data_IF_938003581108
#
_entry.id   IF_938003581108
#
_cell.length_a   1.000
_cell.length_b   1.000
_cell.length_c   1.000
_cell.angle_alpha   90.00
_cell.angle_beta   90.00
_cell.angle_gamma   90.00
#
_symmetry.space_group_name_H-M   'P 1'
#
loop_
_entity.id
_entity.type
_entity.pdbx_description
1 polymer ?
#
# COMPACT_ATOMS: atom_id res chain seq x y z
N UNK A 1 -1.95 5.90 -15.84
CA UNK A 1 -0.95 6.38 -14.59
C UNK A 1 -0.90 5.82 -14.20
N UNK A 2 0.56 5.68 -13.15
CA UNK A 2 1.01 5.23 -12.01
C UNK A 2 0.23 4.97 -10.74
N UNK A 3 -0.27 4.05 -10.33
CA UNK A 3 -0.58 3.81 -8.98
C UNK A 3 0.33 3.85 -7.52
N UNK A 4 -0.41 3.60 -6.54
CA UNK A 4 -0.15 3.22 -5.62
C UNK A 4 0.76 2.35 -5.57
N UNK A 5 0.30 0.81 -5.94
CA UNK A 5 0.59 -0.34 -5.75
C UNK A 5 2.11 -0.61 -6.98
N UNK A 6 2.08 0.47 -8.12
CA UNK A 6 3.15 0.36 -9.05
C UNK A 6 4.06 1.58 -8.44
N UNK A 7 3.52 2.71 -7.92
CA UNK A 7 4.81 3.40 -7.14
C UNK A 7 5.47 2.41 -5.82
N UNK A 8 4.92 1.96 -5.42
CA UNK A 8 5.38 0.71 -3.87
C UNK A 8 6.26 -0.21 -4.80
N UNK A 9 6.20 -0.97 -5.92
CA UNK A 9 7.43 -1.47 -6.95
C UNK A 9 8.32 -1.22 -7.28
N UNK A 10 8.36 0.47 -7.46
CA UNK A 10 9.21 0.91 -8.04
C UNK A 10 10.29 1.37 -7.13
N UNK A 11 9.42 2.11 -5.70
CA UNK A 11 10.26 2.38 -5.05
C UNK A 11 11.04 0.61 -3.98
N UNK A 12 10.34 0.05 -3.99
CA UNK A 12 11.23 -1.29 -3.52
C UNK A 12 12.08 -1.55 -4.58
N UNK A 13 11.78 -1.51 -5.40
CA UNK A 13 12.93 -1.87 -7.03
C UNK A 13 14.08 -1.02 -6.49
N UNK A 14 13.83 0.52 -6.42
CA UNK A 14 15.15 1.21 -6.35
C UNK A 14 16.07 0.83 -5.02
N UNK A 15 15.14 0.72 -4.48
CA UNK A 15 15.78 0.32 -2.73
C UNK A 15 16.58 -1.39 -2.92
N UNK A 16 16.30 -1.84 -3.81
CA UNK A 16 16.71 -3.61 -3.73
C UNK A 16 18.32 -2.89 -4.80
N UNK A 17 18.63 -1.59 -5.38
CA UNK A 17 19.80 -2.18 -6.30
C UNK A 17 21.34 -1.25 -5.47
N UNK A 18 20.48 -0.56 -3.83
CA UNK A 18 21.32 -0.22 -3.48
C UNK A 18 21.04 -0.08 -2.19
N UNK A 19 21.99 -0.48 -0.88
CA UNK A 19 21.65 -1.13 0.05
C UNK A 19 21.88 -0.15 0.92
N UNK A 20 22.12 1.25 1.15
CA UNK A 20 22.65 2.51 1.85
C UNK A 20 21.78 3.81 1.90
N UNK A 21 20.55 3.87 1.33
CA UNK A 21 19.48 4.81 1.54
C UNK A 21 19.06 4.57 2.84
N UNK A 22 19.16 5.87 3.22
CA UNK A 22 18.01 6.46 4.36
C UNK A 22 16.79 6.61 3.42
N UNK A 23 15.75 7.63 3.98
CA UNK A 23 14.22 7.14 4.09
C UNK A 23 14.41 8.80 2.90
N UNK A 24 14.78 9.60 3.42
CA UNK A 24 15.01 10.91 2.96
C UNK A 24 15.77 10.97 1.62
N UNK A 25 17.02 10.39 1.57
CA UNK A 25 17.97 10.42 0.60
C UNK A 25 17.25 9.35 -0.59
N UNK A 26 16.71 8.40 -0.06
CA UNK A 26 15.78 7.83 -1.46
C UNK A 26 14.64 8.38 -2.22
N UNK A 27 14.31 9.15 -1.29
CA UNK A 27 12.62 10.02 -1.41
C UNK A 27 13.51 11.47 -2.83
N UNK A 28 14.52 11.93 -2.21
CA UNK A 28 15.05 13.20 -3.20
C UNK A 28 15.62 12.52 -4.14
N UNK A 29 16.09 11.14 -4.29
CA UNK A 29 16.95 10.49 -5.23
C UNK A 29 15.62 10.33 -6.44
N UNK A 30 14.33 9.65 -5.73
CA UNK A 30 13.15 9.21 -6.99
C UNK A 30 12.84 11.05 -6.99
N UNK A 31 12.39 12.12 -6.44
CA UNK A 31 12.29 12.64 -7.02
C UNK A 31 12.88 13.43 -8.04
N UNK A 32 14.42 13.79 -7.38
CA UNK A 32 15.00 14.20 -8.93
C UNK A 32 15.50 13.59 -10.05
N UNK A 33 15.28 12.23 -10.25
CA UNK A 33 14.92 11.64 -11.60
C UNK A 33 13.86 11.39 -12.34
N UNK A 34 12.62 11.75 -11.34
CA UNK A 34 11.21 12.23 -11.90
C UNK A 34 11.18 10.86 -12.83
N UNK A 35 11.04 9.39 -11.63
CA UNK A 35 10.47 8.37 -12.64
C UNK A 35 8.73 8.59 -13.35
N UNK A 36 8.14 7.78 -14.39
CA UNK A 36 6.82 8.04 -14.69
C UNK A 36 5.73 6.98 -13.84
N UNK A 37 6.11 6.74 -12.94
CA UNK A 37 5.51 6.14 -11.80
C UNK A 37 4.84 7.18 -10.95
N UNK A 38 6.06 8.40 -10.62
CA UNK A 38 5.98 9.17 -9.38
C UNK A 38 4.91 10.47 -10.15
N UNK A 39 4.96 10.18 -11.56
CA UNK A 39 4.11 11.68 -12.44
C UNK A 39 2.57 11.66 -12.20
N UNK A 40 2.19 12.67 -11.86
CA UNK A 40 0.84 12.71 -11.89
C UNK A 40 0.28 14.04 -13.01
N UNK A 41 -0.94 14.00 -13.31
CA UNK A 41 -1.21 15.03 -13.82
C UNK A 41 -2.38 16.35 -13.55
N UNK A 42 -1.88 17.41 -13.45
CA UNK A 42 -2.93 18.13 -12.72
C UNK A 42 -3.03 19.18 -13.83
N UNK A 43 -4.61 19.27 -14.50
CA UNK A 43 -4.59 20.03 -15.50
C UNK A 43 -3.72 19.66 -16.71
N UNK A 44 -3.45 20.58 -17.53
CA UNK A 44 -3.09 20.17 -18.92
C UNK A 44 -1.11 19.80 -18.26
N UNK A 45 -0.96 19.98 -16.94
CA UNK A 45 0.57 20.03 -16.71
C UNK A 45 0.71 18.94 -16.16
N UNK A 46 1.78 18.15 -16.60
CA UNK A 46 2.46 16.81 -15.67
C UNK A 46 3.30 17.40 -14.65
N UNK A 47 3.43 16.74 -13.46
CA UNK A 47 3.72 17.28 -11.88
C UNK A 47 4.16 15.25 -11.72
N UNK A 48 5.06 16.04 -10.75
CA UNK A 48 6.04 14.75 -9.79
C UNK A 48 5.33 15.03 -8.29
N UNK A 49 5.56 13.51 -7.79
CA UNK A 49 5.45 13.87 -6.26
C UNK A 49 6.01 14.43 -5.80
N UNK A 50 5.79 15.14 -4.30
CA UNK A 50 6.68 15.37 -3.87
C UNK A 50 7.56 14.86 -2.58
N UNK A 51 8.48 15.27 -2.08
CA UNK A 51 9.54 14.23 -0.95
C UNK A 51 8.42 13.74 -0.24
N UNK A 52 7.92 14.39 0.71
CA UNK A 52 6.67 13.82 1.52
C UNK A 52 6.14 13.32 0.95
N UNK A 53 5.43 13.13 -0.27
CA UNK A 53 4.19 12.19 -0.63
C UNK A 53 5.27 10.29 -1.01
N UNK A 54 6.36 10.96 -1.64
CA UNK A 54 7.22 9.93 -1.70
C UNK A 54 7.45 8.96 -0.50
N UNK A 55 7.92 9.78 0.79
CA UNK A 55 8.09 9.19 1.95
C UNK A 55 7.30 8.36 2.34
N UNK A 56 5.90 9.09 1.97
CA UNK A 56 4.99 8.24 2.54
C UNK A 56 4.52 6.71 1.49
N UNK A 57 5.11 7.26 0.50
CA UNK A 57 5.01 5.82 -0.21
C UNK A 57 6.44 4.50 0.78
N UNK A 58 7.20 5.46 0.98
CA UNK A 58 8.42 4.33 1.43
C UNK A 58 7.93 3.89 2.80
N UNK A 59 7.27 4.51 3.57
CA UNK A 59 6.68 4.08 5.41
C UNK A 59 6.11 3.28 4.86
N UNK A 60 4.88 3.46 3.61
CA UNK A 60 4.18 2.50 3.27
C UNK A 60 4.71 1.14 2.95
N UNK A 61 5.74 0.52 1.91
CA UNK A 61 6.43 -0.08 1.84
C UNK A 61 7.15 -1.39 3.64
N UNK A 62 7.22 -0.27 4.43
CA UNK A 62 8.12 -0.04 5.59
C UNK A 62 6.74 -1.13 6.27
N UNK A 63 5.17 -0.56 6.45
CA UNK A 63 4.12 -0.83 7.09
C UNK A 63 3.98 -2.15 6.40
N UNK A 64 4.41 -2.42 5.42
CA UNK A 64 3.81 -4.24 4.39
C UNK A 64 4.82 -4.70 4.77
N UNK A 65 5.97 -4.88 5.05
CA UNK A 65 7.14 -5.97 5.78
C UNK A 65 7.77 -5.72 4.36
N UNK A 66 7.51 -5.15 3.06
CA UNK A 66 8.52 -5.44 1.77
C UNK A 66 9.67 -4.45 1.60
N UNK A 67 9.92 -3.33 3.37
CA UNK A 67 10.82 -2.54 3.36
C UNK A 67 11.00 -2.98 5.14
N UNK A 68 12.28 -2.61 5.63
CA UNK A 68 13.00 -2.47 6.72
C UNK A 68 13.74 -1.10 7.10
N UNK A 69 13.53 -0.60 8.00
CA UNK A 69 14.50 0.30 8.38
C UNK A 69 15.54 -0.27 9.67
N UNK A 70 16.44 -0.27 9.78
CA UNK A 70 17.82 -0.81 10.25
C UNK A 70 17.97 0.47 10.90
N UNK A 71 17.66 0.66 12.30
CA UNK A 71 17.87 1.34 13.40
C UNK A 71 19.44 1.59 13.76
N UNK A 72 20.14 0.64 13.65
CA UNK A 72 21.71 0.81 13.59
C UNK A 72 22.34 1.16 12.61
N UNK A 73 21.75 1.88 11.86
CA UNK A 73 22.77 2.23 10.58
C UNK A 73 22.26 3.73 10.38
N UNK A 74 21.92 4.43 11.19
CA UNK A 74 21.42 6.02 10.55
C UNK A 74 20.15 6.00 9.89
N UNK A 75 18.86 4.95 10.05
CA UNK A 75 17.88 4.74 9.63
C UNK A 75 17.74 4.43 8.17
N UNK A 76 19.37 3.75 8.08
CA UNK A 76 18.68 3.16 6.59
C UNK A 76 17.67 2.03 6.52
N UNK A 77 17.29 2.29 4.88
CA UNK A 77 16.19 1.48 4.69
C UNK A 77 16.75 0.49 3.98
N UNK A 78 16.39 -1.04 4.31
CA UNK A 78 16.63 -2.01 3.36
C UNK A 78 15.25 -2.81 2.69
N UNK A 79 15.52 -3.21 1.68
CA UNK A 79 14.69 -4.60 1.25
C UNK A 79 14.60 -5.40 2.30
N UNK A 80 13.63 -6.29 2.16
CA UNK A 80 13.30 -7.57 3.47
C UNK A 80 13.15 -8.94 2.32
N UNK A 81 13.11 -9.86 3.08
CA UNK A 81 13.63 -10.90 1.83
C UNK A 81 11.69 -11.07 1.18
N UNK A 82 10.66 -10.64 1.90
CA UNK A 82 9.38 -10.33 0.90
C UNK A 82 9.33 -9.51 -0.48
N UNK A 83 10.25 -8.22 0.17
CA UNK A 83 10.08 -7.11 -1.04
C UNK A 83 11.34 -7.64 -1.95
N UNK A 84 12.70 -8.30 -1.82
CA UNK A 84 13.12 -9.21 -3.18
C UNK A 84 12.42 -10.21 -3.81
N UNK A 85 11.41 -10.83 -3.15
CA UNK A 85 10.96 -11.74 -3.55
C UNK A 85 9.49 -10.86 -4.58
N UNK A 86 9.02 -10.10 -3.92
CA UNK A 86 7.88 -9.49 -4.98
C UNK A 86 8.58 -8.20 -6.15
N UNK A 87 9.90 -8.58 -6.24
CA UNK A 87 10.52 -8.15 -7.21
C UNK A 87 10.66 -8.88 -8.53
N UNK A 88 10.79 -10.27 -8.61
CA UNK A 88 10.60 -11.15 -9.68
C UNK A 88 10.29 -11.00 -10.70
N UNK A 89 9.05 -11.25 -10.51
CA UNK A 89 7.32 -10.75 -11.46
C UNK A 89 6.01 -10.47 -10.82
N UNK A 90 5.66 -9.84 -11.65
CA UNK A 90 4.49 -9.55 -11.77
C UNK A 90 3.37 -10.34 -10.47
N UNK A 91 3.54 -11.83 -10.76
CA UNK A 91 2.83 -12.23 -9.90
C UNK A 91 3.11 -13.03 -8.41
N UNK A 92 4.31 -12.60 -8.54
CA UNK A 92 5.53 -13.11 -6.99
C UNK A 92 5.00 -11.28 -6.34
N UNK A 93 4.83 -10.12 -7.47
CA UNK A 93 4.68 -9.23 -6.41
C UNK A 93 3.05 -9.17 -6.40
N UNK A 94 2.68 -9.45 -6.51
CA UNK A 94 0.94 -10.07 -6.26
C UNK A 94 0.52 -10.47 -5.13
N UNK A 95 1.34 -12.20 -5.09
CA UNK A 95 1.32 -12.53 -4.06
C UNK A 95 2.25 -12.17 -2.69
N UNK A 96 3.20 -11.72 -2.74
CA UNK A 96 3.61 -11.14 -2.13
C UNK A 96 2.82 -9.91 -1.21
N UNK A 97 2.43 -8.66 -2.02
CA UNK A 97 1.64 -7.60 -1.63
C UNK A 97 0.19 -8.09 -1.14
N UNK A 98 -0.66 -9.25 -1.57
CA UNK A 98 -1.91 -9.99 -0.88
C UNK A 98 -1.44 -10.53 0.61
N UNK A 99 -0.12 -11.39 0.22
CA UNK A 99 0.11 -11.71 1.28
C UNK A 99 0.57 -10.61 2.96
N UNK A 100 1.32 -9.55 2.68
CA UNK A 100 1.29 -8.26 3.71
C UNK A 100 0.41 -7.89 4.02
N UNK A 101 -0.33 -7.90 2.96
CA UNK A 101 -1.86 -6.75 3.58
C UNK A 101 -2.39 -7.26 4.20
N UNK A 102 -2.75 -8.61 4.22
CA UNK A 102 -3.62 -10.02 5.05
C UNK A 102 -3.15 -9.79 6.09
N UNK A 103 -1.58 -10.34 6.49
CA UNK A 103 -0.74 -9.81 7.52
C UNK A 103 -1.01 -8.20 8.49
N UNK A 104 -0.74 -7.55 7.69
CA UNK A 104 -1.17 -6.27 8.10
C UNK A 104 -2.85 -6.30 8.92
N UNK A 105 -3.84 -6.39 8.01
CA UNK A 105 -4.98 -6.04 8.41
C UNK A 105 -5.11 -6.88 9.63
N UNK A 106 -4.48 -8.42 9.52
CA UNK A 106 -5.23 -9.04 11.12
C UNK A 106 -4.25 -8.93 12.52
N UNK A 107 -3.05 -7.73 12.07
CA UNK A 107 -2.16 -7.61 13.56
C UNK A 107 -2.90 -6.29 13.69
N UNK A 108 -3.76 -5.60 12.77
CA UNK A 108 -4.59 -4.79 13.05
C UNK A 108 -6.31 -4.90 13.46
N UNK A 109 -6.35 -5.88 13.78
CA UNK A 109 -7.86 -6.98 14.43
C UNK A 109 -8.54 -6.90 13.44
N UNK A 110 -8.41 -7.07 12.38
CA UNK A 110 -9.18 -7.13 11.12
C UNK A 110 -9.30 -8.25 10.36
N UNK A 111 -9.66 -9.71 10.54
CA UNK A 111 -9.65 -10.60 9.18
C UNK A 111 -10.56 -10.64 8.05
N UNK A 112 -9.89 -10.83 7.37
CA UNK A 112 -10.30 -11.09 5.71
C UNK A 112 -11.87 -11.83 5.66
N UNK A 113 -11.87 -12.48 6.79
CA UNK A 113 -13.56 -13.25 6.36
C UNK A 113 -14.09 -12.86 6.98
N UNK A 114 -14.16 -11.50 8.25
CA UNK A 114 -15.20 -10.84 8.61
C UNK A 114 -14.99 -9.88 7.74
N UNK A 115 -14.16 -9.19 7.02
CA UNK A 115 -14.47 -8.20 5.38
C UNK A 115 -15.46 -8.93 4.41
N UNK A 116 -15.28 -9.86 3.96
CA UNK A 116 -16.63 -10.95 3.60
C UNK A 116 -17.74 -10.91 4.24
N UNK A 117 -17.77 -11.36 5.06
CA UNK A 117 -19.14 -11.52 5.98
C UNK A 117 -19.99 -10.06 5.77
N UNK A 118 -18.98 -9.06 6.11
CA UNK A 118 -20.10 -7.72 5.93
C UNK A 118 -20.56 -7.72 4.86
N UNK A 119 -19.94 -7.24 3.93
CA UNK A 119 -20.21 -7.33 2.37
C UNK A 119 -20.97 -8.43 1.85
N UNK A 120 -21.55 -9.28 2.67
CA UNK A 120 -22.26 -10.41 1.95
C UNK A 120 -23.72 -9.98 3.07
N UNK A 121 -23.22 -9.78 4.05
CA UNK A 121 -24.65 -9.05 5.43
C UNK A 121 -25.44 -7.86 4.68
N UNK A 122 -24.35 -6.91 3.70
CA UNK A 122 -24.68 -5.57 3.28
C UNK A 122 -25.76 -5.71 2.40
N UNK A 123 -27.08 -5.25 3.04
CA UNK A 123 -28.54 -5.26 2.25
C UNK A 123 -28.64 -3.70 1.37
N UNK A 124 -29.60 -3.33 0.41
CA UNK A 124 -29.93 -2.29 -0.09
C UNK A 124 -30.73 -1.77 1.19
N UNK A 125 -30.71 0.15 1.14
CA UNK A 125 -29.92 0.79 0.16
C UNK A 125 -28.02 0.75 0.52
N UNK A 126 -27.60 0.19 1.32
CA UNK A 126 -26.49 0.44 1.58
C UNK A 126 -25.38 -0.27 0.50
N UNK A 127 -24.32 0.05 0.39
CA UNK A 127 -23.49 -0.25 -0.70
C UNK A 127 -22.00 -0.67 0.01
N UNK A 128 -21.57 -1.78 -0.74
CA UNK A 128 -20.03 -2.34 -0.04
C UNK A 128 -18.72 -1.56 -0.31
N UNK A 129 -18.97 -0.40 -0.07
CA UNK A 129 -17.85 0.33 0.02
C UNK A 129 -17.14 0.35 0.88
N UNK A 130 -15.55 0.82 0.93
CA UNK A 130 -14.36 0.63 2.03
C UNK A 130 -15.33 1.46 3.19
N UNK A 131 -15.53 3.07 2.89
CA UNK A 131 -16.24 3.59 4.20
C UNK A 131 -16.88 2.56 5.13
N UNK A 132 -18.26 2.20 4.32
CA UNK A 132 -19.32 1.18 5.17
C UNK A 132 -18.84 -0.04 5.58
N UNK A 133 -17.90 -0.91 4.69
CA UNK A 133 -17.55 -1.84 5.49
C UNK A 133 -16.63 -1.55 6.88
N UNK A 134 -15.92 -0.24 6.83
CA UNK A 134 -15.17 0.17 8.56
C UNK A 134 -15.80 0.65 8.81
N UNK A 135 -16.76 1.10 8.97
CA UNK A 135 -17.69 1.38 9.78
C UNK A 135 -18.36 -0.04 10.97
N UNK A 136 -18.95 -0.62 10.23
CA UNK A 136 -19.25 -1.89 10.39
C UNK A 136 -18.03 -2.31 11.46
N UNK A 137 -16.91 -2.71 10.52
CA UNK A 137 -15.46 -3.20 11.56
C UNK A 137 -15.39 -2.50 12.84
N UNK A 138 -15.33 -0.97 12.61
CA UNK A 138 -15.07 -0.52 13.88
C UNK A 138 -15.67 0.12 14.85
N UNK A 139 -16.54 -0.81 14.69
CA UNK A 139 -17.41 -1.61 16.45
C UNK A 139 -16.98 -2.40 16.79
N UNK A 140 -15.58 -3.21 16.47
CA UNK A 140 -14.90 -4.14 17.27
C UNK A 140 -14.19 -3.35 17.71
N UNK A 141 -13.79 -3.10 19.11
CA UNK A 141 -12.44 -2.57 19.89
C UNK A 141 -11.25 -2.87 19.84
N UNK A 142 -11.19 -4.33 18.62
CA UNK A 142 -10.00 -5.00 18.48
C UNK A 142 -8.94 -3.91 17.23
N UNK A 143 -9.96 -3.33 16.45
CA UNK A 143 -9.82 -2.47 15.40
C UNK A 143 -8.68 -1.50 15.85
N UNK A 144 -7.44 -1.53 15.29
CA UNK A 144 -6.77 -0.22 15.77
C UNK A 144 -6.37 0.48 14.49
N UNK A 145 -6.46 0.18 13.32
CA UNK A 145 -6.39 0.76 12.16
C UNK A 145 -7.54 1.90 11.88
N UNK A 146 -7.16 3.22 11.37
CA UNK A 146 -8.03 3.77 10.84
C UNK A 146 -8.86 3.69 9.30
N UNK A 147 -10.02 4.35 8.98
CA UNK A 147 -10.35 4.27 7.57
C UNK A 147 -9.39 4.67 6.86
N UNK A 148 -8.84 5.30 6.81
CA UNK A 148 -7.56 5.87 5.70
C UNK A 148 -6.63 4.38 5.13
N UNK A 149 -5.97 3.84 6.01
CA UNK A 149 -5.12 2.94 6.08
C UNK A 149 -5.54 1.76 5.30
N UNK A 150 -6.83 1.20 6.18
CA UNK A 150 -8.07 0.69 5.85
C UNK A 150 -8.62 0.76 4.17
N UNK A 151 -8.23 1.39 3.90
CA UNK A 151 -9.22 1.82 3.02
C UNK A 151 -7.89 1.66 1.11
N UNK A 152 -6.60 2.02 1.82
CA UNK A 152 -4.91 1.73 1.32
C UNK A 152 -4.99 0.07 1.40
N UNK A 153 -5.48 -0.19 1.97
CA UNK A 153 -4.99 -1.95 2.05
C UNK A 153 -5.96 -2.34 1.17
N UNK A 154 -7.29 -2.72 1.39
CA UNK A 154 -8.36 -3.01 0.20
C UNK A 154 -7.89 -2.48 -0.59
N UNK A 155 -7.49 -1.29 -1.36
CA UNK A 155 -6.71 -0.86 -2.57
C UNK A 155 -5.55 -1.61 -3.17
N UNK A 156 -4.59 -2.03 -2.17
CA UNK A 156 -3.89 -2.85 -2.81
C UNK A 156 -3.80 -4.36 -3.00
N UNK A 157 -5.02 -5.06 -2.44
CA UNK A 157 -5.63 -6.06 -2.06
C UNK A 157 -6.37 -5.90 -3.25
N UNK A 158 -6.89 -5.43 -3.98
CA UNK A 158 -7.96 -4.82 -5.24
C UNK A 158 -7.02 -5.19 -6.56
N UNK A 159 -5.76 -4.41 -6.69
CA UNK A 159 -4.74 -4.52 -7.42
C UNK A 159 -3.90 -5.51 -7.51
N UNK A 160 -3.41 -6.51 -6.51
CA UNK A 160 -2.85 -7.62 -6.62
C UNK A 160 -3.99 -8.88 -6.74
N UNK A 161 -5.15 -8.52 -7.10
CA UNK A 161 -6.33 -9.63 -7.57
C UNK A 161 -6.60 -10.34 -6.32
N UNK A 162 -6.14 -9.68 -5.05
CA UNK A 162 -6.91 -10.26 -3.77
C UNK A 162 -8.41 -9.96 -3.05
N UNK A 163 -8.88 -8.96 -3.53
CA UNK A 163 -10.41 -8.91 -3.33
C UNK A 163 -11.02 -8.97 -4.55
N UNK A 164 -11.94 -10.15 -4.31
CA UNK A 164 -13.67 -10.00 -5.54
C UNK A 164 -13.91 -8.90 -5.86
N UNK A 165 -14.30 -8.67 -7.12
CA UNK A 165 -14.96 -8.21 -8.05
C UNK A 165 -16.01 -7.07 -7.28
N UNK A 166 -16.80 -8.13 -6.28
CA UNK A 166 -17.83 -7.83 -5.48
C UNK A 166 -17.44 -6.10 -4.37
N UNK A 167 -16.22 -5.81 -4.14
CA UNK A 167 -16.01 -4.97 -3.44
C UNK A 167 -15.91 -3.41 -4.73
N UNK A 168 -17.03 -3.21 -4.94
CA UNK A 168 -17.07 -1.84 -5.87
C UNK A 168 -15.55 -0.52 -4.86
N UNK A 169 -14.82 -0.46 -5.02
CA UNK A 169 -14.01 0.35 -4.60
C UNK A 169 -13.70 1.28 -5.22
N UNK A 170 -14.43 2.62 -4.54
CA UNK A 170 -14.63 4.07 -5.46
C UNK A 170 -13.25 4.37 -4.73
N UNK A 171 -12.22 5.02 -5.72
CA UNK A 171 -11.26 5.58 -5.41
C UNK A 171 -11.58 6.89 -5.74
N UNK A 172 -11.76 8.20 -5.25
CA UNK A 172 -11.28 9.78 -5.06
C UNK A 172 -10.17 9.70 -4.58
N UNK A 173 -8.94 9.52 -5.50
CA UNK A 173 -7.79 10.12 -5.76
C UNK A 173 -8.26 12.26 -5.21
#
# INVERSE_FOLDING_TARGET
MADTYDRIRFAVGRLAEETSWNTTELAEAIQSEKPVEFRFRRGQTDQYMSIPSIRRILRLAVSLDLAEVDANQRNAIKVTDRGKRSLRNDTQCALQVRACVTTFLDDNGIKLDRVKAIVSELRFPKVPDAATIFEELSKDPRVKLNENSFRTMMYLLARAGGADRSIKVLYRI
#
